data_IF_266633956386
#
_entry.id   IF_266633956386
#
_cell.length_a   1.000
_cell.length_b   1.000
_cell.length_c   1.000
_cell.angle_alpha   90.00
_cell.angle_beta   90.00
_cell.angle_gamma   90.00
#
_symmetry.space_group_name_H-M   'P 1'
#
loop_
_entity.id
_entity.type
_entity.pdbx_description
1 polymer ?
#
# COMPACT_ATOMS: atom_id res chain seq x y z
N UNK A 1 -16.63 5.80 -22.68
CA UNK A 1 -17.82 6.64 -22.89
C UNK A 1 -17.76 8.07 -21.30
N UNK A 2 -17.57 9.02 -21.89
CA UNK A 2 -17.92 10.48 -20.82
C UNK A 2 -18.68 10.47 -20.26
N UNK A 3 -19.21 9.95 -19.07
CA UNK A 3 -20.27 10.45 -18.55
C UNK A 3 -20.78 11.70 -18.53
N UNK A 4 -21.77 12.45 -18.94
CA UNK A 4 -21.63 14.03 -18.97
C UNK A 4 -22.09 14.19 -17.57
N UNK A 5 -21.14 14.70 -17.01
CA UNK A 5 -21.30 14.91 -15.06
C UNK A 5 -20.74 16.30 -15.24
N UNK A 6 -21.42 17.61 -14.59
CA UNK A 6 -20.80 19.00 -14.32
C UNK A 6 -19.61 19.46 -13.42
N UNK A 7 -19.55 18.03 -13.14
CA UNK A 7 -18.56 18.00 -12.24
C UNK A 7 -17.33 16.47 -12.18
N UNK A 8 -15.95 17.06 -11.76
CA UNK A 8 -14.96 16.35 -11.71
C UNK A 8 -14.78 15.13 -10.44
N UNK A 9 -13.89 14.14 -10.52
CA UNK A 9 -13.58 13.42 -9.31
C UNK A 9 -12.60 14.26 -8.91
N UNK A 10 -12.01 15.16 -9.02
CA UNK A 10 -11.04 16.09 -7.75
C UNK A 10 -12.17 16.92 -7.47
N UNK A 11 -13.64 17.49 -7.70
CA UNK A 11 -14.38 18.49 -7.63
C UNK A 11 -14.86 17.53 -6.22
N UNK A 12 -15.03 16.11 -6.02
CA UNK A 12 -15.62 15.20 -5.55
C UNK A 12 -14.52 15.18 -4.09
N UNK A 13 -13.71 15.10 -4.34
CA UNK A 13 -12.77 14.80 -3.07
C UNK A 13 -12.21 16.29 -2.50
N UNK A 14 -12.28 17.83 -3.15
CA UNK A 14 -12.02 18.86 -2.53
C UNK A 14 -13.36 19.41 -1.72
N UNK A 15 -14.40 18.98 -1.78
CA UNK A 15 -15.55 19.05 -1.10
C UNK A 15 -15.69 17.69 -0.32
N UNK A 16 -15.19 16.75 -0.28
CA UNK A 16 -14.77 15.68 0.92
C UNK A 16 -14.56 16.51 2.26
N UNK A 17 -12.80 16.79 1.72
CA UNK A 17 -11.99 17.25 2.65
C UNK A 17 -12.57 18.55 3.28
N UNK A 18 -13.43 19.23 2.60
CA UNK A 18 -13.68 20.82 3.59
C UNK A 18 -14.92 20.02 4.22
N UNK A 19 -15.92 19.33 3.71
CA UNK A 19 -16.80 18.43 4.90
C UNK A 19 -16.02 17.84 6.29
N UNK A 20 -14.86 16.81 5.82
CA UNK A 20 -14.60 16.05 6.70
C UNK A 20 -13.55 17.05 8.02
N UNK A 21 -13.24 17.75 7.10
CA UNK A 21 -12.72 19.30 8.48
C UNK A 21 -13.69 19.99 9.18
N UNK A 22 -15.10 19.84 8.41
CA UNK A 22 -16.15 20.54 9.09
C UNK A 22 -16.95 19.37 10.50
N UNK A 23 -16.72 18.29 10.31
CA UNK A 23 -16.96 16.89 10.55
C UNK A 23 -17.24 16.93 12.27
N UNK A 24 -18.17 17.15 12.54
CA UNK A 24 -17.69 17.09 14.22
C UNK A 24 -18.70 15.52 14.34
N UNK A 25 -18.02 14.38 14.63
CA UNK A 25 -18.24 12.81 14.11
C UNK A 25 -19.82 12.63 14.76
N UNK A 26 -20.45 11.16 13.57
CA UNK A 26 -21.90 11.16 13.53
C UNK A 26 -23.10 12.40 12.87
N UNK A 27 -22.41 12.84 11.68
CA UNK A 27 -23.38 13.65 10.99
C UNK A 27 -24.02 12.66 9.99
N UNK A 28 -25.38 12.61 10.19
CA UNK A 28 -25.91 11.77 8.48
C UNK A 28 -25.68 12.26 7.26
N UNK A 29 -25.76 11.00 6.62
CA UNK A 29 -25.87 12.14 5.09
C UNK A 29 -26.43 12.85 4.75
N UNK A 30 -28.55 13.31 5.00
CA UNK A 30 -28.74 14.59 4.98
C UNK A 30 -27.84 15.85 5.29
N UNK A 31 -26.74 15.82 6.03
CA UNK A 31 -26.32 17.02 6.79
C UNK A 31 -24.81 17.55 5.46
N UNK A 32 -24.16 16.23 4.98
CA UNK A 32 -23.35 16.20 3.72
C UNK A 32 -24.21 16.96 2.19
N UNK A 33 -25.88 16.28 1.97
CA UNK A 33 -26.32 16.81 1.57
C UNK A 33 -26.98 18.31 1.68
N UNK A 34 -26.68 19.04 2.65
CA UNK A 34 -27.05 20.31 3.23
C UNK A 34 -25.71 20.89 3.17
N UNK A 35 -24.84 20.79 3.11
CA UNK A 35 -23.22 21.41 3.17
C UNK A 35 -22.93 20.72 1.78
N UNK A 36 -23.84 20.55 0.75
CA UNK A 36 -23.11 20.67 -0.75
C UNK A 36 -24.14 22.11 -1.90
N UNK A 37 -25.21 22.39 -0.84
CA UNK A 37 -26.03 23.17 -1.76
C UNK A 37 -25.30 24.00 -2.17
N UNK A 38 -24.92 25.34 -1.12
CA UNK A 38 -24.67 26.35 -1.11
C UNK A 38 -22.69 26.64 -1.21
N UNK A 39 -21.95 25.09 -1.85
CA UNK A 39 -20.20 25.14 -2.03
C UNK A 39 -20.76 24.72 -3.67
N UNK A 40 -19.28 25.70 -3.66
CA UNK A 40 -19.02 26.10 -5.27
C UNK A 40 -18.54 24.57 -5.92
N UNK A 41 -18.35 24.08 -7.33
CA UNK A 41 -18.23 23.65 -7.88
C UNK A 41 -16.89 23.58 -9.08
N UNK A 42 -15.41 23.53 -8.30
CA UNK A 42 -14.11 24.18 -8.69
C UNK A 42 -14.27 24.42 -10.52
N UNK A 43 -14.31 23.05 -10.93
CA UNK A 43 -14.21 22.75 -12.74
C UNK A 43 -15.06 23.81 -13.01
N UNK A 44 -15.90 24.20 -12.74
CA UNK A 44 -16.71 25.40 -13.20
C UNK A 44 -16.60 27.12 -13.28
N UNK A 45 -15.46 27.02 -12.15
CA UNK A 45 -14.88 28.10 -12.65
C UNK A 45 -14.29 28.78 -13.53
N UNK A 46 -14.50 29.94 -13.82
CA UNK A 46 -13.78 30.27 -15.03
C UNK A 46 -12.69 31.33 -14.85
N UNK A 47 -11.53 31.67 -15.28
CA UNK A 47 -10.56 32.84 -15.07
C UNK A 47 -11.16 34.12 -15.02
N UNK A 48 -11.98 33.87 -15.58
CA UNK A 48 -12.54 35.54 -15.92
C UNK A 48 -13.29 36.15 -13.79
N UNK A 49 -13.06 34.93 -13.10
CA UNK A 49 -13.32 35.74 -11.92
C UNK A 49 -14.77 35.54 -11.45
N UNK A 50 -15.89 34.82 -12.39
CA UNK A 50 -16.93 34.22 -11.65
C UNK A 50 -17.14 32.68 -10.77
N UNK A 51 -17.76 33.31 -9.53
CA UNK A 51 -17.69 32.77 -8.68
C UNK A 51 -17.73 31.11 -8.87
N UNK A 52 -18.16 31.04 -9.92
CA UNK A 52 -18.82 29.00 -10.43
C UNK A 52 -19.79 28.70 -10.33
N UNK A 53 -20.54 27.26 -10.96
CA UNK A 53 -21.72 27.02 -9.96
C UNK A 53 -21.63 26.49 -9.02
N UNK A 54 -22.86 26.75 -8.26
CA UNK A 54 -22.82 26.25 -6.93
C UNK A 54 -23.67 24.51 -7.30
N UNK A 55 -23.50 23.71 -5.91
CA UNK A 55 -23.92 22.48 -6.49
C UNK A 55 -25.33 22.25 -6.67
N UNK A 56 -26.16 23.33 -6.10
CA UNK A 56 -27.70 23.39 -6.40
C UNK A 56 -28.10 24.16 -7.50
N UNK A 57 -26.63 25.11 -7.96
CA UNK A 57 -27.35 25.61 -9.56
C UNK A 57 -26.95 24.75 -10.24
N UNK A 58 -25.81 23.45 -10.56
CA UNK A 58 -25.64 22.73 -11.52
C UNK A 58 -26.76 21.32 -11.71
N UNK A 59 -27.04 21.16 -10.76
CA UNK A 59 -27.81 19.53 -10.48
C UNK A 59 -29.49 20.29 -9.96
N UNK A 60 -30.48 19.52 -10.72
CA UNK A 60 -31.82 19.69 -10.08
C UNK A 60 -31.50 18.96 -8.94
N UNK A 61 -32.51 18.89 -7.85
CA UNK A 61 -32.61 18.65 -6.64
C UNK A 61 -32.57 16.75 -6.08
N UNK A 62 -32.85 16.60 -7.37
CA UNK A 62 -33.37 14.87 -7.30
C UNK A 62 -31.92 14.25 -7.92
N UNK A 63 -31.08 15.13 -8.34
CA UNK A 63 -29.75 14.79 -9.20
C UNK A 63 -28.42 14.64 -8.23
N UNK A 64 -29.27 15.77 -7.27
CA UNK A 64 -27.56 16.04 -5.69
C UNK A 64 -27.89 14.61 -5.10
N UNK A 65 -28.56 13.51 -4.78
CA UNK A 65 -28.57 12.53 -4.32
C UNK A 65 -27.21 11.54 -4.53
N UNK A 66 -26.67 11.46 -5.59
CA UNK A 66 -25.81 10.63 -6.16
C UNK A 66 -24.37 11.53 -6.32
N UNK A 67 -24.32 12.45 -6.93
CA UNK A 67 -22.96 13.69 -5.20
C UNK A 67 -22.77 13.15 -4.04
N UNK A 68 -23.98 13.73 -3.54
CA UNK A 68 -23.73 13.08 -1.75
C UNK A 68 -23.87 11.99 -1.50
N UNK A 69 -24.25 10.76 -2.27
CA UNK A 69 -23.91 9.37 -1.50
C UNK A 69 -22.70 9.69 -1.87
N UNK A 70 -21.86 10.03 -3.36
CA UNK A 70 -20.49 9.86 -3.25
C UNK A 70 -19.35 10.20 -2.51
N UNK A 71 -19.60 11.60 -2.20
CA UNK A 71 -19.13 12.38 -1.31
C UNK A 71 -19.25 11.68 0.24
N UNK A 72 -20.05 11.06 0.74
CA UNK A 72 -20.47 10.74 1.99
C UNK A 72 -19.93 9.34 2.06
N UNK A 73 -19.44 8.52 0.91
CA UNK A 73 -18.55 7.79 1.28
C UNK A 73 -17.43 7.52 1.23
N UNK A 74 -17.07 9.22 0.36
CA UNK A 74 -15.33 9.22 0.74
C UNK A 74 -15.04 9.96 1.89
N UNK A 75 -16.23 10.20 2.30
CA UNK A 75 -16.17 10.96 3.58
C UNK A 75 -15.57 9.73 5.29
N UNK A 76 -16.56 9.09 4.88
CA UNK A 76 -16.69 7.62 5.85
C UNK A 76 -15.30 7.00 5.58
N UNK A 77 -14.91 7.04 4.25
CA UNK A 77 -13.82 5.81 4.05
C UNK A 77 -12.80 7.34 4.74
N UNK A 78 -12.23 8.52 4.66
CA UNK A 78 -11.72 9.14 5.23
C UNK A 78 -11.96 9.50 6.57
N UNK A 79 -13.02 8.88 7.28
CA UNK A 79 -12.81 8.71 8.47
C UNK A 79 -12.17 7.62 9.06
N UNK A 80 -12.52 6.37 8.11
CA UNK A 80 -11.25 5.22 8.88
C UNK A 80 -9.97 5.60 8.62
N UNK A 81 -9.73 6.33 7.37
CA UNK A 81 -8.22 6.95 7.46
C UNK A 81 -7.83 8.05 8.31
N UNK A 82 -8.60 8.80 8.77
CA UNK A 82 -8.48 9.92 9.74
C UNK A 82 -7.96 8.45 11.81
N UNK A 83 -8.92 7.66 11.61
CA UNK A 83 -8.54 7.09 13.09
C UNK A 83 -7.24 6.30 12.54
N UNK A 84 -6.96 6.00 11.28
CA UNK A 84 -5.18 5.47 11.21
C UNK A 84 -4.20 6.77 11.47
N UNK A 85 -4.76 7.64 10.93
CA UNK A 85 -3.74 8.84 10.64
C UNK A 85 -3.80 8.90 12.44
N UNK A 86 -5.11 8.92 13.27
CA UNK A 86 -5.13 9.70 14.90
C UNK A 86 -4.03 8.60 15.07
N UNK A 87 -3.99 7.28 15.34
CA UNK A 87 -2.94 6.33 15.83
C UNK A 87 -1.64 6.36 15.35
N UNK A 88 -1.27 6.98 14.37
CA UNK A 88 -0.05 7.32 13.40
C UNK A 88 0.47 8.21 14.24
N UNK A 89 -0.38 9.66 14.62
CA UNK A 89 -0.06 10.67 15.08
C UNK A 89 0.16 10.24 17.26
N UNK A 90 -0.75 9.44 17.39
CA UNK A 90 -0.73 8.75 18.95
C UNK A 90 0.84 7.96 19.00
N UNK A 91 1.02 7.49 18.18
CA UNK A 91 2.43 6.80 18.12
C UNK A 91 3.75 7.45 17.87
N UNK A 92 3.35 8.81 17.81
CA UNK A 92 4.22 9.82 17.86
C UNK A 92 4.85 10.25 16.04
N UNK A 93 4.30 9.83 15.34
CA UNK A 93 4.64 8.93 13.51
C UNK A 93 4.64 10.33 13.33
N UNK A 94 5.46 11.02 12.42
CA UNK A 94 4.98 11.92 11.71
C UNK A 94 5.17 11.85 10.14
N UNK A 95 4.42 12.02 9.19
CA UNK A 95 4.22 11.84 8.07
C UNK A 95 4.44 12.42 7.40
N UNK A 96 5.65 11.22 6.20
CA UNK A 96 6.07 12.04 5.08
C UNK A 96 5.48 12.65 3.73
N UNK A 97 5.79 13.65 3.11
CA UNK A 97 5.72 13.86 1.80
C UNK A 97 6.00 12.88 1.02
N UNK A 98 6.66 12.34 0.95
CA UNK A 98 6.97 11.04 -0.27
C UNK A 98 6.44 9.94 0.02
N UNK A 99 5.88 9.51 -1.44
CA UNK A 99 4.79 8.07 -1.48
C UNK A 99 5.39 7.46 -2.70
N UNK A 100 5.15 6.08 -2.61
CA UNK A 100 5.88 5.06 -3.96
C UNK A 100 3.87 4.85 -4.65
N UNK A 101 4.27 5.02 -5.58
CA UNK A 101 2.88 4.59 -6.36
C UNK A 101 3.45 3.26 -7.42
N UNK A 102 2.77 2.48 -7.03
CA UNK A 102 2.91 0.94 -7.89
C UNK A 102 2.12 0.83 -8.92
N UNK A 103 2.33 0.73 -10.34
CA UNK A 103 1.76 0.72 -11.35
C UNK A 103 2.06 -0.47 -12.41
N UNK A 104 0.84 -1.00 -12.50
CA UNK A 104 0.83 -2.12 -13.47
C UNK A 104 -0.06 -1.87 -14.26
N UNK A 105 0.61 -2.09 -15.43
CA UNK A 105 -0.05 -1.79 -17.23
C UNK A 105 -0.57 -0.54 -17.13
N UNK A 106 0.03 0.60 -16.58
CA UNK A 106 -0.54 1.68 -16.93
C UNK A 106 -1.73 2.26 -15.62
N UNK A 107 -1.92 1.35 -14.82
CA UNK A 107 -2.74 1.47 -13.42
C UNK A 107 -2.09 1.64 -12.35
N UNK A 108 -2.12 2.75 -11.73
CA UNK A 108 -1.36 2.93 -10.57
C UNK A 108 -2.45 2.00 -9.48
N UNK A 109 -2.54 0.80 -8.99
CA UNK A 109 -3.05 -0.06 -8.60
C UNK A 109 -2.69 -0.02 -6.90
N UNK A 110 -1.69 0.17 -6.43
CA UNK A 110 -1.45 1.02 -4.95
C UNK A 110 -0.71 1.98 -4.57
N UNK A 111 -0.73 2.99 -3.52
CA UNK A 111 0.19 3.66 -3.03
C UNK A 111 0.53 3.79 -1.93
N UNK A 112 1.90 4.05 -1.80
CA UNK A 112 2.19 3.42 -0.33
C UNK A 112 2.59 5.02 0.15
N UNK A 113 2.04 5.19 1.33
CA UNK A 113 2.26 7.11 2.09
C UNK A 113 3.30 6.24 3.48
N UNK A 114 4.03 7.06 3.86
CA UNK A 114 4.92 7.06 4.39
C UNK A 114 5.25 8.30 6.32
N UNK A 115 4.99 7.23 7.19
CA UNK A 115 5.53 7.61 8.61
C UNK A 115 6.22 7.81 9.15
N UNK A 116 7.33 8.58 9.69
CA UNK A 116 8.47 7.93 10.67
C UNK A 116 8.54 8.89 11.96
N UNK A 117 9.09 8.00 12.74
CA UNK A 117 9.62 8.73 14.30
C UNK A 117 10.43 10.03 13.94
N UNK A 118 10.29 11.08 14.46
CA UNK A 118 10.68 11.97 14.91
C UNK A 118 12.40 12.14 14.86
N UNK A 119 12.85 11.63 15.48
CA UNK A 119 14.36 11.20 15.97
C UNK A 119 15.18 10.05 14.88
N UNK A 120 13.95 9.45 13.47
CA UNK A 120 15.11 8.84 12.98
C UNK A 120 15.57 10.20 11.13
N UNK A 121 16.98 9.47 11.42
CA UNK A 121 17.36 10.60 10.20
C UNK A 121 16.83 10.23 9.20
N UNK A 122 17.24 11.62 8.30
CA UNK A 122 16.43 12.00 6.94
C UNK A 122 17.58 10.69 6.08
N UNK A 123 18.71 10.79 6.35
CA UNK A 123 19.12 9.63 4.93
C UNK A 123 18.03 8.19 5.15
N UNK A 124 18.23 7.63 6.59
CA UNK A 124 17.81 6.63 6.71
C UNK A 124 15.79 6.47 6.33
N UNK A 125 15.64 7.58 6.28
CA UNK A 125 14.12 7.41 5.88
C UNK A 125 14.46 7.31 4.21
N UNK A 126 15.26 8.25 3.76
CA UNK A 126 15.62 8.39 2.33
C UNK A 126 15.67 6.94 1.73
N UNK A 127 16.40 6.13 2.65
CA UNK A 127 17.36 4.42 2.07
C UNK A 127 15.96 3.90 2.04
N UNK A 128 15.36 4.13 3.41
CA UNK A 128 13.77 2.73 3.37
C UNK A 128 12.63 3.52 2.07
N UNK A 129 12.48 4.83 1.80
CA UNK A 129 11.73 4.56 0.61
C UNK A 129 11.90 4.15 -0.77
N UNK A 130 13.55 4.93 -0.83
CA UNK A 130 14.52 4.00 -1.84
C UNK A 130 14.13 2.62 -2.17
N UNK A 131 14.60 1.52 -0.90
CA UNK A 131 13.90 0.66 -1.04
C UNK A 131 12.92 -0.14 -1.52
N UNK A 132 11.66 0.09 -1.13
CA UNK A 132 10.49 0.28 -1.06
C UNK A 132 10.44 0.79 -3.05
N UNK A 133 11.09 1.77 -3.11
CA UNK A 133 11.25 2.05 -4.82
C UNK A 133 11.43 0.92 -5.46
N UNK A 134 12.09 0.42 -5.21
CA UNK A 134 13.46 -0.69 -6.00
C UNK A 134 12.63 -2.02 -5.70
N UNK A 135 12.32 -2.48 -4.59
CA UNK A 135 11.61 -3.71 -4.67
C UNK A 135 9.97 -3.08 -5.64
N UNK A 136 9.60 -2.33 -5.87
CA UNK A 136 7.92 -2.23 -6.54
C UNK A 136 8.22 -1.34 -8.39
N UNK A 137 9.94 -1.30 -8.47
CA UNK A 137 9.82 -1.20 -10.01
C UNK A 137 9.53 -2.56 -10.77
N UNK A 138 8.56 -1.91 -11.81
CA UNK A 138 8.53 -3.60 -12.92
C UNK A 138 9.91 -4.48 -13.10
N UNK A 139 9.80 -5.34 -13.20
CA UNK A 139 10.98 -5.98 -13.56
C UNK A 139 10.96 -5.22 -14.74
N UNK A 140 11.74 -4.89 -15.16
CA UNK A 140 12.23 -4.09 -16.50
C UNK A 140 12.13 -5.60 -17.21
N UNK A 141 11.51 -6.21 -18.33
CA UNK A 141 11.49 -7.32 -18.65
C UNK A 141 13.00 -7.24 -19.61
N UNK A 142 13.57 -7.81 -19.06
CA UNK A 142 14.79 -8.23 -19.99
C UNK A 142 14.37 -9.35 -21.14
N UNK A 143 13.79 -8.48 -22.19
CA UNK A 143 13.61 -9.08 -23.58
C UNK A 143 15.41 -9.43 -23.81
N UNK A 144 16.14 -9.38 -23.27
CA UNK A 144 17.22 -10.63 -23.77
C UNK A 144 17.54 -12.53 -23.35
N UNK A 145 16.96 -13.22 -24.35
CA UNK A 145 17.27 -14.15 -24.74
C UNK A 145 18.62 -14.39 -24.54
N UNK A 146 19.62 -14.33 -23.35
CA UNK A 146 20.85 -15.21 -23.24
C UNK A 146 20.68 -16.24 -22.65
N UNK A 147 20.70 -17.21 -22.76
CA UNK A 147 21.05 -18.60 -22.68
C UNK A 147 22.06 -18.49 -21.40
N UNK A 148 22.02 -17.79 -20.09
CA UNK A 148 22.44 -17.93 -18.71
C UNK A 148 22.15 -19.24 -18.33
N UNK A 149 23.01 -19.55 -17.47
CA UNK A 149 22.75 -21.02 -16.23
C UNK A 149 22.06 -21.20 -15.41
N UNK A 150 21.11 -21.50 -15.56
CA UNK A 150 20.34 -22.57 -15.00
C UNK A 150 20.35 -21.98 -13.08
N UNK A 151 19.61 -21.28 -12.89
CA UNK A 151 19.34 -21.19 -11.23
C UNK A 151 20.29 -21.95 -9.88
N UNK A 152 20.89 -20.60 -9.63
CA UNK A 152 21.58 -21.09 -8.04
C UNK A 152 20.61 -20.91 -6.80
N UNK A 153 19.23 -20.01 -6.72
CA UNK A 153 18.34 -19.64 -6.05
C UNK A 153 17.53 -20.49 -5.92
N UNK A 154 16.94 -21.74 -6.97
CA UNK A 154 15.65 -22.47 -7.38
C UNK A 154 16.42 -23.77 -6.25
N UNK A 155 17.92 -24.31 -6.55
CA UNK A 155 18.28 -25.08 -5.24
C UNK A 155 17.89 -24.44 -3.80
N UNK A 156 18.07 -23.16 -3.41
CA UNK A 156 18.03 -23.12 -2.18
C UNK A 156 16.79 -23.08 -1.70
N UNK A 157 16.27 -23.02 -2.32
CA UNK A 157 14.34 -23.54 -1.88
C UNK A 157 14.14 -24.90 -2.02
N UNK A 158 14.65 -25.27 -3.25
CA UNK A 158 14.30 -26.47 -2.84
C UNK A 158 14.89 -27.47 -1.73
N UNK A 159 16.04 -26.88 -1.29
CA UNK A 159 16.99 -27.48 -0.06
C UNK A 159 16.10 -26.86 1.18
N UNK A 160 15.50 -25.68 1.37
CA UNK A 160 14.74 -25.22 2.26
C UNK A 160 13.54 -26.33 2.32
N UNK A 161 13.30 -26.18 1.37
CA UNK A 161 11.75 -27.02 1.77
C UNK A 161 11.53 -28.45 1.77
N UNK A 162 13.33 -29.40 1.14
CA UNK A 162 13.47 -30.97 2.01
C UNK A 162 14.16 -30.42 3.47
N UNK A 163 14.43 -29.60 3.86
CA UNK A 163 14.75 -29.67 5.52
C UNK A 163 13.40 -29.62 6.14
N UNK A 164 12.67 -28.50 5.87
CA UNK A 164 11.46 -28.03 6.15
C UNK A 164 10.46 -29.62 6.27
N UNK A 165 10.70 -30.47 5.42
CA UNK A 165 9.88 -31.34 5.29
C UNK A 165 10.62 -32.59 6.23
N UNK A 166 11.26 -32.52 6.04
CA UNK A 166 12.39 -33.74 7.54
C UNK A 166 12.12 -33.06 8.46
N UNK A 167 12.49 -31.82 8.93
CA UNK A 167 11.66 -31.06 10.12
C UNK A 167 10.34 -31.34 10.92
N UNK A 168 9.15 -31.60 9.69
CA UNK A 168 8.11 -31.89 10.11
C UNK A 168 7.57 -32.89 11.17
N UNK A 169 8.25 -33.87 10.31
CA UNK A 169 8.45 -35.62 11.10
C UNK A 169 9.39 -35.73 12.22
N UNK A 170 10.38 -34.63 12.59
CA UNK A 170 11.12 -34.87 13.44
C UNK A 170 10.65 -34.38 14.89
N UNK A 171 10.96 -35.15 16.46
CA UNK A 171 10.61 -34.91 17.42
C UNK A 171 12.25 -34.72 18.20
N UNK A 172 13.16 -34.65 18.10
CA UNK A 172 14.17 -35.30 18.18
C UNK A 172 15.48 -33.87 18.37
N UNK A 173 16.49 -33.78 19.13
CA UNK A 173 17.60 -33.12 19.16
C UNK A 173 18.17 -32.76 17.71
N UNK A 174 18.31 -32.98 16.47
CA UNK A 174 18.31 -33.27 15.48
C UNK A 174 17.67 -31.86 14.82
N UNK A 175 16.80 -31.15 15.26
CA UNK A 175 15.76 -30.41 14.69
C UNK A 175 16.94 -28.62 14.97
N UNK A 176 17.34 -29.10 15.75
CA UNK A 176 18.28 -27.52 16.27
C UNK A 176 19.41 -27.12 15.16
N UNK A 177 19.71 -28.52 15.18
CA UNK A 177 20.76 -28.37 13.57
C UNK A 177 20.50 -28.11 12.43
N UNK A 178 19.53 -28.61 11.97
CA UNK A 178 18.60 -28.39 10.79
C UNK A 178 18.15 -27.24 10.82
N UNK A 179 17.69 -26.51 11.77
CA UNK A 179 16.83 -25.07 11.51
C UNK A 179 18.53 -23.84 11.57
N UNK A 180 19.24 -24.70 12.12
CA UNK A 180 20.62 -23.89 11.84
C UNK A 180 20.93 -23.20 10.67
N UNK A 181 21.18 -24.69 9.92
CA UNK A 181 21.23 -24.54 8.45
C UNK A 181 20.09 -24.22 7.39
N UNK A 182 18.90 -23.81 7.85
CA UNK A 182 18.44 -22.82 7.16
C UNK A 182 18.47 -21.37 7.18
N UNK A 183 18.90 -20.67 8.95
CA UNK A 183 19.07 -19.82 8.90
C UNK A 183 20.63 -19.23 8.17
N UNK A 184 21.73 -20.37 8.43
CA UNK A 184 22.84 -19.97 7.56
C UNK A 184 22.76 -19.82 6.00
N UNK A 185 21.99 -20.53 5.46
CA UNK A 185 21.58 -20.86 4.22
C UNK A 185 20.67 -19.27 3.15
N UNK A 186 19.74 -19.00 4.37
CA UNK A 186 19.34 -17.70 4.44
C UNK A 186 20.10 -15.91 4.61
N UNK A 187 21.20 -16.62 5.38
CA UNK A 187 22.36 -15.36 5.47
C UNK A 187 23.29 -15.49 4.73
N UNK A 188 23.39 -16.24 3.19
CA UNK A 188 24.77 -16.48 2.74
C UNK A 188 25.40 -17.14 3.70
N UNK A 189 26.08 -17.89 4.55
CA UNK A 189 27.22 -17.90 5.47
C UNK A 189 27.83 -19.57 4.95
N UNK A 190 26.53 -20.24 4.48
CA UNK A 190 26.86 -21.84 4.07
C UNK A 190 26.60 -21.79 3.17
N UNK A 191 27.12 -22.42 1.83
CA UNK A 191 26.53 -22.94 0.54
C UNK A 191 25.99 -24.07 0.34
N UNK A 192 25.02 -24.36 -0.64
CA UNK A 192 23.80 -25.10 -1.03
C UNK A 192 24.57 -26.94 -0.89
N UNK A 193 26.00 -26.85 -1.55
CA UNK A 193 26.53 -28.65 -1.48
C UNK A 193 26.89 -28.27 0.18
N UNK A 194 27.52 -27.43 0.77
CA UNK A 194 28.05 -27.64 2.19
C UNK A 194 26.57 -27.86 3.10
N UNK A 195 26.05 -27.27 3.50
CA UNK A 195 24.62 -27.56 3.94
C UNK A 195 23.93 -28.71 3.26
N UNK A 196 24.02 -29.38 2.26
CA UNK A 196 23.35 -30.74 1.97
C UNK A 196 24.14 -31.42 2.52
N UNK A 197 25.64 -31.56 2.61
CA UNK A 197 26.52 -32.36 3.32
C UNK A 197 26.14 -32.68 4.64
N UNK A 198 26.55 -31.11 5.36
CA UNK A 198 25.73 -31.26 7.06
C UNK A 198 24.75 -32.23 6.96
N UNK A 199 23.48 -31.76 6.05
CA UNK A 199 22.16 -32.45 6.72
C UNK A 199 21.88 -34.31 6.03
N UNK A 200 23.20 -34.61 5.42
CA UNK A 200 23.18 -35.92 5.34
C UNK A 200 23.92 -36.88 6.91
N UNK A 201 24.48 -35.89 7.55
CA UNK A 201 25.40 -36.59 8.21
C UNK A 201 24.44 -36.36 9.66
N UNK A 202 23.14 -35.55 9.25
CA UNK A 202 22.22 -35.41 10.90
C UNK A 202 21.52 -36.56 10.73
N UNK A 203 21.58 -37.56 11.96
CA UNK A 203 20.58 -38.52 12.04
C UNK A 203 18.92 -38.10 12.74
N UNK A 204 18.19 -38.08 11.54
CA UNK A 204 16.61 -37.98 12.03
C UNK A 204 16.11 -39.35 12.18
N UNK A 205 15.69 -39.46 13.87
CA UNK A 205 15.27 -40.25 14.99
C UNK A 205 14.06 -40.94 14.31
N UNK A 206 14.01 -41.01 12.93
CA UNK A 206 12.35 -41.75 12.74
C UNK A 206 12.81 -43.02 11.89
N UNK A 207 11.90 -44.04 11.46
CA UNK A 207 11.61 -45.20 10.99
C UNK A 207 10.51 -44.92 10.38
#
# INVERSE_FOLDING_TARGET
MTTNRPYTDDDLRTEAARQLSAHRGHQHPNATLAAMLDAHIESTRTDTGDDGLTWDEALECRDLNTPATAIHTLIEGAADISEWAINLGADGLIPDAEHVDITHADVTGVRIHFAFHPGMPEELRASVIAAVHEDTAPDEADDEEEDEPVDSDSDVFDLISDIASRLRDATDSGEYHAVGLIYDLAMSRTTVAEARAELADIEFGHA
#
